data_IF_363966736316
#
_entry.id   IF_363966736316
#
_cell.length_a   1.000
_cell.length_b   1.000
_cell.length_c   1.000
_cell.angle_alpha   90.00
_cell.angle_beta   90.00
_cell.angle_gamma   90.00
#
_symmetry.space_group_name_H-M   'P 1'
#
loop_
_entity.id
_entity.type
_entity.pdbx_description
1 polymer ?
#
# COMPACT_ATOMS: atom_id res chain seq x y z
N UNK A 1 -44.98 -6.61 58.49
CA UNK A 1 -44.13 -7.26 58.24
C UNK A 1 -42.80 -7.31 57.37
N UNK A 2 -42.48 -6.08 56.79
CA UNK A 2 -41.30 -5.75 56.71
C UNK A 2 -39.71 -6.09 57.72
N UNK A 3 -40.18 -6.20 59.33
CA UNK A 3 -39.16 -6.18 59.82
C UNK A 3 -38.43 -7.39 60.13
N UNK A 4 -39.54 -9.04 59.62
CA UNK A 4 -39.18 -10.12 59.16
C UNK A 4 -38.04 -10.20 58.02
N UNK A 5 -38.70 -9.68 57.10
CA UNK A 5 -37.52 -9.93 55.78
C UNK A 5 -36.82 -9.14 56.13
N UNK A 6 -36.54 -8.03 56.51
CA UNK A 6 -34.79 -7.65 56.80
C UNK A 6 -34.21 -8.37 57.98
N UNK A 7 -34.78 -8.78 58.50
CA UNK A 7 -33.61 -10.63 59.61
C UNK A 7 -33.44 -10.92 58.68
N UNK A 8 -34.29 -11.37 57.82
CA UNK A 8 -33.45 -12.72 56.74
C UNK A 8 -32.61 -12.27 55.94
N UNK A 9 -32.48 -11.02 55.42
CA UNK A 9 -31.57 -10.49 54.40
C UNK A 9 -30.05 -10.43 55.15
N UNK A 10 -30.99 -9.61 56.74
CA UNK A 10 -28.90 -9.25 57.23
C UNK A 10 -28.73 -11.09 57.77
N UNK A 11 -29.56 -11.93 58.89
CA UNK A 11 -29.16 -12.95 58.52
C UNK A 11 -28.15 -13.85 57.30
N UNK A 12 -28.92 -13.59 56.11
CA UNK A 12 -28.20 -14.30 54.92
C UNK A 12 -27.14 -13.69 54.24
N UNK A 13 -26.52 -12.32 54.60
CA UNK A 13 -25.53 -11.07 54.40
C UNK A 13 -24.42 -11.58 55.64
N UNK A 14 -24.45 -11.78 56.47
CA UNK A 14 -24.05 -12.10 58.01
C UNK A 14 -23.48 -13.21 58.67
N UNK A 15 -23.52 -13.98 57.11
CA UNK A 15 -22.49 -15.31 57.19
C UNK A 15 -22.10 -16.48 58.69
N UNK A 16 -23.97 -16.24 59.05
CA UNK A 16 -24.04 -17.11 60.69
C UNK A 16 -24.23 -18.26 60.10
N UNK A 17 -23.76 -19.38 60.25
CA UNK A 17 -23.76 -21.18 59.86
C UNK A 17 -24.91 -21.49 60.52
N UNK A 18 -25.93 -21.52 60.84
CA UNK A 18 -27.28 -22.04 60.80
C UNK A 18 -27.08 -23.58 60.78
N UNK A 19 -26.93 -23.98 62.34
CA UNK A 19 -26.28 -25.80 62.28
C UNK A 19 -28.07 -26.20 61.78
N UNK A 20 -27.87 -26.46 60.58
CA UNK A 20 -28.34 -27.79 59.86
C UNK A 20 -27.79 -28.02 59.05
N UNK A 21 -27.80 -29.48 59.17
CA UNK A 21 -27.34 -30.90 58.38
C UNK A 21 -26.35 -30.45 57.55
N UNK A 22 -25.22 -31.18 57.99
CA UNK A 22 -23.76 -31.50 56.61
C UNK A 22 -23.74 -31.90 55.10
N UNK A 23 -25.35 -32.42 54.88
CA UNK A 23 -25.46 -32.89 54.23
C UNK A 23 -25.79 -32.39 52.35
N UNK A 24 -25.83 -30.52 52.90
CA UNK A 24 -26.11 -29.83 51.81
C UNK A 24 -24.65 -29.18 51.19
N UNK A 25 -24.02 -29.43 51.23
CA UNK A 25 -22.44 -28.49 50.96
C UNK A 25 -21.63 -29.46 49.78
N UNK A 26 -22.24 -30.52 49.35
CA UNK A 26 -21.52 -31.25 48.20
C UNK A 26 -22.29 -31.13 47.01
N UNK A 27 -23.03 -29.50 47.17
CA UNK A 27 -23.52 -29.46 45.18
C UNK A 27 -22.76 -27.87 45.29
N UNK A 28 -22.53 -26.94 46.33
CA UNK A 28 -22.19 -26.19 45.87
C UNK A 28 -20.88 -25.99 44.96
N UNK A 29 -19.83 -26.39 45.38
CA UNK A 29 -18.74 -26.16 44.45
C UNK A 29 -18.87 -26.46 43.20
N UNK A 30 -19.83 -27.64 42.83
CA UNK A 30 -20.04 -27.58 41.49
C UNK A 30 -20.43 -26.56 40.56
N UNK A 31 -21.60 -25.99 41.23
CA UNK A 31 -22.00 -24.51 40.69
C UNK A 31 -21.06 -23.67 40.47
N UNK A 32 -20.52 -23.45 41.13
CA UNK A 32 -18.87 -22.44 41.41
C UNK A 32 -17.87 -22.60 40.22
N UNK A 33 -17.76 -24.21 40.13
CA UNK A 33 -16.68 -24.24 39.23
C UNK A 33 -17.80 -24.32 37.83
N UNK A 34 -18.86 -24.65 37.99
CA UNK A 34 -19.74 -24.39 36.46
C UNK A 34 -19.84 -22.95 36.13
N UNK A 35 -19.84 -21.92 37.08
CA UNK A 35 -19.71 -20.48 36.46
C UNK A 35 -18.22 -19.90 36.13
N UNK A 36 -17.57 -20.21 37.12
CA UNK A 36 -15.55 -20.05 36.55
C UNK A 36 -15.41 -20.72 35.51
N UNK A 37 -15.42 -21.94 35.12
CA UNK A 37 -15.47 -22.69 33.73
C UNK A 37 -15.46 -22.16 32.63
N UNK A 38 -16.02 -21.70 32.19
CA UNK A 38 -16.46 -20.96 31.10
C UNK A 38 -15.66 -19.74 31.06
N UNK A 39 -15.65 -18.81 31.86
CA UNK A 39 -15.13 -17.46 31.70
C UNK A 39 -13.32 -18.24 31.22
N UNK A 40 -12.92 -18.78 32.26
CA UNK A 40 -11.14 -19.41 31.87
C UNK A 40 -11.08 -19.63 30.56
N UNK A 41 -12.22 -20.55 30.33
CA UNK A 41 -11.82 -20.98 28.81
C UNK A 41 -11.99 -20.10 27.58
N UNK A 42 -13.02 -19.16 27.61
CA UNK A 42 -13.04 -17.51 27.37
C UNK A 42 -11.57 -16.76 27.34
N UNK A 43 -10.71 -16.76 28.34
CA UNK A 43 -9.69 -16.15 28.26
C UNK A 43 -9.03 -16.84 28.13
N UNK A 44 -8.08 -18.05 28.02
CA UNK A 44 -7.52 -19.10 27.78
C UNK A 44 -7.66 -19.09 25.70
N UNK A 45 -8.66 -18.65 25.28
CA UNK A 45 -8.81 -18.72 24.12
C UNK A 45 -8.87 -17.58 23.58
N UNK A 46 -9.23 -16.48 24.41
CA UNK A 46 -8.58 -15.00 23.83
C UNK A 46 -6.95 -15.04 23.67
N UNK A 47 -6.53 -15.66 24.61
CA UNK A 47 -5.00 -15.57 24.73
C UNK A 47 -4.18 -16.22 23.76
N UNK A 48 -4.89 -17.75 23.55
CA UNK A 48 -4.78 -18.11 22.36
C UNK A 48 -4.78 -17.70 20.97
N UNK A 49 -6.02 -16.75 20.91
CA UNK A 49 -5.97 -16.04 19.69
C UNK A 49 -4.90 -14.65 19.49
N UNK A 50 -5.16 -14.22 20.60
CA UNK A 50 -3.99 -12.91 20.32
C UNK A 50 -2.45 -13.67 19.89
N UNK A 51 -2.12 -14.69 20.76
CA UNK A 51 -0.64 -15.20 20.82
C UNK A 51 -0.57 -15.46 18.90
N UNK A 52 -2.00 -15.87 18.23
CA UNK A 52 -1.78 -16.68 16.81
C UNK A 52 -1.52 -15.32 16.47
N UNK A 53 -2.43 -14.47 16.28
CA UNK A 53 -2.34 -12.88 15.47
C UNK A 53 -1.14 -12.62 15.80
N UNK A 54 -0.79 -12.86 16.79
CA UNK A 54 1.20 -11.97 17.22
C UNK A 54 1.91 -12.40 16.59
N UNK A 55 2.05 -13.99 16.41
CA UNK A 55 3.04 -14.60 15.47
C UNK A 55 3.10 -14.47 13.72
N UNK A 56 1.33 -14.53 13.63
CA UNK A 56 1.15 -14.36 12.07
C UNK A 56 1.77 -12.84 11.75
N UNK A 57 1.45 -11.53 12.38
CA UNK A 57 1.85 -10.15 12.44
C UNK A 57 3.05 -10.17 12.06
N UNK A 58 4.51 -10.74 13.35
CA UNK A 58 5.68 -11.08 13.02
C UNK A 58 6.05 -11.71 11.96
N UNK A 59 5.86 -12.49 10.92
CA UNK A 59 6.03 -13.60 10.18
C UNK A 59 5.88 -12.63 9.09
N UNK A 60 4.65 -11.92 9.07
CA UNK A 60 4.41 -11.30 7.91
C UNK A 60 5.43 -9.49 7.65
N UNK A 61 5.72 -9.39 8.83
CA UNK A 61 6.48 -8.16 9.12
C UNK A 61 7.92 -8.34 8.30
N UNK A 62 8.79 -10.12 9.17
CA UNK A 62 10.07 -10.16 8.89
C UNK A 62 10.18 -10.90 7.00
N UNK A 63 8.44 -11.06 6.73
CA UNK A 63 8.35 -10.92 4.86
C UNK A 63 8.86 -10.19 4.26
N UNK A 64 8.14 -9.29 4.65
CA UNK A 64 8.17 -7.76 4.35
C UNK A 64 9.41 -7.32 4.00
N UNK A 65 10.30 -7.47 4.74
CA UNK A 65 11.42 -6.93 5.95
C UNK A 65 12.27 -7.71 4.66
N UNK A 66 12.61 -8.94 4.18
CA UNK A 66 13.70 -9.63 3.54
C UNK A 66 13.17 -9.14 2.07
N UNK A 67 11.92 -9.05 1.42
CA UNK A 67 11.33 -9.40 0.65
C UNK A 67 12.13 -7.48 0.55
N UNK A 68 11.56 -6.40 0.96
CA UNK A 68 12.30 -5.02 0.73
C UNK A 68 14.02 -4.60 0.97
N UNK A 69 14.73 -5.93 1.78
CA UNK A 69 15.77 -5.74 1.74
C UNK A 69 16.24 -6.14 0.46
N UNK A 70 15.77 -7.48 -0.78
CA UNK A 70 16.22 -8.13 -1.61
C UNK A 70 16.06 -6.44 -2.94
N UNK A 71 15.67 -6.22 -2.68
CA UNK A 71 15.01 -4.83 -4.24
C UNK A 71 16.61 -3.82 -4.11
N UNK A 72 17.18 -3.59 -3.33
CA UNK A 72 18.49 -2.55 -3.19
C UNK A 72 19.92 -3.32 -3.69
N UNK A 73 19.85 -5.08 -4.20
CA UNK A 73 20.22 -5.54 -4.50
C UNK A 73 20.07 -6.12 -6.18
N UNK A 74 19.07 -5.36 -6.71
CA UNK A 74 18.21 -5.52 -7.66
C UNK A 74 18.83 -4.42 -8.76
N UNK A 75 20.17 -4.80 -9.62
CA UNK A 75 20.81 -3.21 -10.31
C UNK A 75 20.64 -4.31 -11.66
N UNK A 76 21.14 -3.22 -12.86
CA UNK A 76 21.16 -3.46 -14.00
C UNK A 76 19.83 -4.08 -14.64
N UNK A 77 20.27 -5.46 -15.54
CA UNK A 77 19.44 -5.76 -16.21
C UNK A 77 18.18 -6.22 -15.15
N UNK A 78 17.65 -6.13 -13.93
CA UNK A 78 16.74 -6.09 -12.90
C UNK A 78 16.56 -4.99 -12.35
N UNK A 79 17.13 -3.78 -12.79
CA UNK A 79 16.55 -2.60 -12.17
C UNK A 79 14.77 -2.47 -12.07
N UNK A 80 14.31 -2.08 -11.26
CA UNK A 80 13.15 -1.35 -11.60
C UNK A 80 12.82 -0.89 -12.86
N UNK A 81 13.37 0.18 -13.52
CA UNK A 81 13.06 1.16 -14.62
C UNK A 81 13.33 0.05 -16.27
N UNK A 82 13.27 -0.62 -15.68
CA UNK A 82 13.80 -1.67 -17.20
C UNK A 82 12.90 -3.01 -16.60
N UNK A 83 11.63 -3.24 -15.80
CA UNK A 83 10.81 -3.76 -15.90
C UNK A 83 9.83 -3.98 -17.27
N UNK A 84 9.30 -4.92 -17.06
CA UNK A 84 8.03 -4.46 -18.46
C UNK A 84 6.89 -3.90 -18.21
N UNK A 85 6.64 -2.92 -18.74
CA UNK A 85 5.42 -2.03 -18.51
C UNK A 85 4.26 -2.56 -18.97
N UNK A 86 4.32 -3.44 -19.53
CA UNK A 86 2.83 -4.18 -20.02
C UNK A 86 2.52 -5.32 -19.01
N UNK A 87 3.26 -5.60 -17.87
CA UNK A 87 3.67 -6.76 -16.53
C UNK A 87 3.19 -5.88 -15.55
N UNK A 88 3.41 -4.42 -15.50
CA UNK A 88 3.15 -3.63 -14.17
C UNK A 88 1.89 -3.24 -13.87
N UNK A 89 0.71 -3.70 -14.52
CA UNK A 89 -0.58 -3.70 -13.90
C UNK A 89 -0.87 -4.94 -13.79
N UNK A 90 -1.57 -4.84 -12.10
CA UNK A 90 -2.18 -5.85 -12.32
C UNK A 90 -3.39 -6.31 -13.16
N UNK A 91 -3.73 -7.28 -13.52
CA UNK A 91 -4.93 -8.22 -14.09
C UNK A 91 -6.31 -7.94 -13.28
N UNK A 92 -6.52 -6.99 -13.32
CA UNK A 92 -8.56 -6.43 -13.08
C UNK A 92 -9.28 -6.66 -14.15
N UNK A 93 -9.80 -7.72 -13.31
CA UNK A 93 -11.60 -7.73 -14.02
C UNK A 93 -11.85 -6.98 -14.42
N UNK A 94 -12.76 -6.99 -15.08
CA UNK A 94 -13.65 -5.84 -16.22
C UNK A 94 -14.87 -5.46 -14.65
N UNK A 95 -14.44 -3.88 -14.67
CA UNK A 95 -15.17 -2.97 -13.75
C UNK A 95 -16.20 -3.73 -12.61
N UNK A 96 -16.50 -4.67 -12.32
CA UNK A 96 -17.42 -4.89 -11.03
C UNK A 96 -16.50 -5.75 -10.27
N UNK A 97 -15.47 -6.06 -10.33
CA UNK A 97 -14.75 -6.50 -9.21
C UNK A 97 -14.50 -8.35 -9.26
N UNK A 98 -13.64 -8.58 -10.34
CA UNK A 98 -12.62 -9.40 -8.95
C UNK A 98 -11.26 -9.55 -10.10
N UNK A 99 -10.10 -9.06 -9.74
CA UNK A 99 -8.70 -9.68 -10.13
C UNK A 99 -8.61 -11.41 -10.23
N UNK A 100 -8.53 -12.15 -11.30
CA UNK A 100 -8.13 -13.13 -11.60
C UNK A 100 -8.96 -14.32 -11.76
N UNK A 101 -10.49 -14.11 -11.17
CA UNK A 101 -11.71 -15.32 -11.18
C UNK A 101 -12.41 -15.34 -11.92
N UNK A 102 -12.65 -14.32 -12.83
CA UNK A 102 -13.50 -14.66 -13.99
C UNK A 102 -12.98 -14.63 -15.43
N UNK A 103 -12.47 -15.64 -16.02
CA UNK A 103 -12.59 -15.53 -17.21
C UNK A 103 -13.51 -14.86 -17.56
N UNK A 104 -13.37 -13.72 -18.62
CA UNK A 104 -14.74 -13.38 -19.32
C UNK A 104 -15.22 -14.59 -20.27
N UNK A 105 -16.75 -14.47 -20.05
CA UNK A 105 -17.60 -15.58 -20.39
C UNK A 105 -17.39 -15.88 -21.88
N UNK A 106 -16.69 -15.28 -22.72
CA UNK A 106 -15.59 -15.23 -23.92
C UNK A 106 -14.05 -15.47 -24.35
N UNK A 107 -13.39 -14.81 -22.80
CA UNK A 107 -12.37 -14.52 -23.12
C UNK A 107 -11.59 -15.54 -22.10
N UNK A 108 -10.69 -16.44 -22.53
CA UNK A 108 -10.00 -17.80 -21.53
C UNK A 108 -8.83 -16.38 -20.96
N UNK A 109 -8.56 -17.10 -19.89
CA UNK A 109 -7.39 -16.78 -19.21
C UNK A 109 -6.27 -17.27 -19.89
N UNK A 110 -5.76 -16.09 -20.21
CA UNK A 110 -4.16 -16.40 -21.28
C UNK A 110 -3.03 -16.49 -20.63
N UNK A 111 -2.78 -17.75 -20.31
CA UNK A 111 -1.06 -18.15 -19.58
C UNK A 111 -0.15 -17.13 -20.40
N UNK A 112 -0.24 -16.90 -22.05
CA UNK A 112 0.63 -16.33 -22.18
C UNK A 112 0.70 -14.35 -22.29
N UNK A 113 -0.19 -14.05 -20.98
CA UNK A 113 -0.60 -12.59 -20.95
C UNK A 113 1.02 -12.11 -19.71
N UNK A 114 1.72 -11.00 -20.28
CA UNK A 114 3.13 -11.06 -19.56
C UNK A 114 2.43 -10.59 -18.32
N UNK A 115 1.66 -10.11 -17.60
CA UNK A 115 0.99 -9.81 -16.59
C UNK A 115 0.85 -10.92 -15.51
N UNK A 116 0.22 -11.89 -16.43
CA UNK A 116 0.11 -13.42 -15.33
C UNK A 116 0.98 -14.08 -15.33
N UNK A 117 2.14 -13.72 -16.40
CA UNK A 117 3.33 -14.83 -16.86
C UNK A 117 4.35 -14.30 -15.44
N UNK A 118 4.33 -13.16 -15.48
CA UNK A 118 5.92 -12.43 -14.50
C UNK A 118 5.18 -12.48 -13.30
N UNK A 119 3.81 -13.03 -12.79
CA UNK A 119 3.04 -13.29 -11.45
C UNK A 119 2.90 -14.62 -11.45
N UNK A 120 3.45 -15.57 -12.62
CA UNK A 120 3.22 -17.52 -11.49
C UNK A 120 1.85 -17.64 -11.90
N UNK A 121 1.20 -16.36 -12.59
CA UNK A 121 -0.33 -17.31 -12.33
C UNK A 121 -0.39 -17.97 -13.49
N UNK A 122 0.02 -18.39 -14.26
CA UNK A 122 0.02 -19.35 -15.40
C UNK A 122 -0.85 -20.69 -14.89
N UNK A 123 -0.60 -20.81 -13.94
CA UNK A 123 -1.30 -22.01 -13.17
C UNK A 123 -2.43 -21.79 -11.68
N UNK A 124 -3.32 -21.44 -11.83
CA UNK A 124 -4.63 -21.14 -10.72
C UNK A 124 -4.41 -21.77 -9.72
N UNK A 125 -3.54 -23.14 -9.52
CA UNK A 125 -3.49 -23.85 -8.37
C UNK A 125 -2.39 -23.68 -7.64
N UNK A 126 -1.31 -23.00 -8.24
CA UNK A 126 0.36 -22.81 -7.86
C UNK A 126 0.42 -21.23 -7.83
N UNK A 127 -0.17 -20.59 -6.68
CA UNK A 127 0.34 -19.04 -6.81
C UNK A 127 2.49 -19.46 -6.13
N UNK A 128 2.82 -19.65 -6.57
CA UNK A 128 3.77 -20.37 -6.03
C UNK A 128 5.08 -19.47 -7.68
N UNK A 129 6.20 -19.31 -6.84
CA UNK A 129 7.43 -18.97 -7.83
C UNK A 129 8.06 -19.63 -9.24
N UNK A 130 7.50 -21.25 -8.81
CA UNK A 130 7.78 -22.07 -9.72
C UNK A 130 6.88 -21.97 -11.13
N UNK A 131 6.09 -21.13 -11.04
CA UNK A 131 5.22 -20.87 -12.22
C UNK A 131 5.75 -19.88 -13.07
N UNK A 132 6.85 -19.23 -12.87
CA UNK A 132 7.77 -18.37 -13.59
C UNK A 132 8.33 -18.24 -14.16
N UNK A 133 8.81 -18.05 -15.59
CA UNK A 133 9.64 -18.62 -16.87
C UNK A 133 10.92 -18.06 -16.09
N UNK A 134 12.08 -18.12 -16.32
CA UNK A 134 13.41 -17.86 -15.93
C UNK A 134 13.60 -16.50 -16.47
N UNK A 135 12.93 -16.27 -18.02
CA UNK A 135 13.42 -15.05 -18.91
C UNK A 135 12.31 -14.03 -18.42
N UNK A 136 11.05 -14.45 -17.54
CA UNK A 136 10.25 -13.17 -16.79
C UNK A 136 10.24 -12.97 -15.92
N UNK A 137 11.46 -13.41 -14.77
CA UNK A 137 12.35 -12.67 -13.69
C UNK A 137 12.58 -11.62 -14.05
N UNK A 138 11.94 -10.34 -13.56
CA UNK A 138 12.74 -9.19 -13.11
C UNK A 138 12.66 -8.46 -11.77
N UNK A 139 12.69 -7.50 -11.47
CA UNK A 139 12.70 -6.84 -9.99
C UNK A 139 11.55 -6.73 -9.26
N UNK A 140 10.71 -6.60 -9.54
CA UNK A 140 9.10 -7.13 -8.79
C UNK A 140 8.75 -8.39 -8.27
N UNK A 141 9.01 -9.50 -9.41
CA UNK A 141 8.33 -10.53 -9.04
C UNK A 141 9.65 -11.56 -8.37
N UNK A 142 10.69 -10.72 -8.41
CA UNK A 142 11.58 -11.36 -7.80
C UNK A 142 11.80 -10.98 -6.05
N UNK A 143 11.43 -9.96 -5.51
CA UNK A 143 11.09 -9.43 -4.25
C UNK A 143 9.85 -10.05 -4.34
N UNK A 144 8.94 -9.95 -4.90
CA UNK A 144 7.50 -10.77 -4.51
C UNK A 144 8.18 -12.37 -4.24
N UNK A 145 8.31 -13.52 -4.61
CA UNK A 145 8.80 -14.25 -4.71
C UNK A 145 9.44 -14.70 -3.16
N UNK A 146 10.86 -13.57 -2.76
CA UNK A 146 11.37 -13.47 -1.68
C UNK A 146 10.15 -13.22 -0.68
N UNK A 147 9.91 -12.46 -0.69
CA UNK A 147 8.51 -12.51 0.25
C UNK A 147 7.79 -13.83 0.19
N UNK A 148 7.08 -14.79 -0.74
CA UNK A 148 6.48 -15.74 -0.15
C UNK A 148 7.08 -16.90 0.05
N UNK A 149 8.19 -16.80 -0.51
CA UNK A 149 9.46 -17.80 0.51
C UNK A 149 9.74 -17.77 1.66
N UNK A 150 9.45 -16.67 2.32
CA UNK A 150 9.77 -16.01 3.47
C UNK A 150 8.07 -16.07 4.59
N UNK A 151 6.92 -16.81 4.02
CA UNK A 151 5.87 -16.64 4.40
C UNK A 151 5.45 -18.08 5.31
N UNK A 152 6.22 -19.09 5.00
CA UNK A 152 5.90 -20.20 5.25
C UNK A 152 5.90 -20.65 7.11
N UNK A 153 4.43 -20.75 7.45
CA UNK A 153 3.60 -21.40 7.08
C UNK A 153 2.47 -20.73 6.58
N UNK A 154 2.24 -19.27 6.62
CA UNK A 154 1.12 -18.51 6.07
C UNK A 154 1.69 -18.99 4.23
N UNK A 155 -0.11 -18.38 3.97
CA UNK A 155 0.28 -18.70 2.47
C UNK A 155 -0.62 -17.13 1.39
N UNK A 156 -0.90 -16.83 0.86
CA UNK A 156 -1.40 -15.46 0.02
C UNK A 156 -2.63 -16.32 -0.44
N UNK A 157 -3.42 -16.51 -0.01
CA UNK A 157 -4.90 -16.48 -0.59
C UNK A 157 -5.72 -15.93 -1.62
N UNK A 158 -5.79 -16.28 -2.83
CA UNK A 158 -6.74 -15.63 -4.11
C UNK A 158 -7.71 -16.60 -4.14
N UNK A 159 -9.19 -16.20 -4.61
CA UNK A 159 -10.75 -16.14 -4.79
C UNK A 159 -11.41 -16.00 -3.67
N UNK A 160 -12.65 -16.45 -3.85
CA UNK A 160 -13.57 -15.79 -2.78
C UNK A 160 -13.06 -16.93 -1.72
N UNK A 161 -13.59 -16.02 -0.68
CA UNK A 161 -13.29 -16.90 0.94
C UNK A 161 -14.76 -17.63 0.65
N UNK A 162 -14.80 -18.81 1.36
CA UNK A 162 -15.78 -19.81 1.67
C UNK A 162 -16.87 -19.23 2.28
N UNK A 163 -16.35 -18.64 3.70
CA UNK A 163 -17.38 -18.30 4.41
C UNK A 163 -18.27 -17.09 4.30
N UNK A 164 -17.90 -16.57 3.06
CA UNK A 164 -18.29 -15.04 3.23
C UNK A 164 -18.96 -14.74 1.49
N UNK A 165 -18.14 -15.36 0.63
CA UNK A 165 -18.75 -15.25 -0.90
C UNK A 165 -17.69 -14.00 -0.92
N UNK A 166 -17.44 -13.07 -0.47
CA UNK A 166 -16.57 -12.22 -0.10
C UNK A 166 -14.58 -12.40 -1.21
N UNK A 167 -14.40 -11.75 -1.92
CA UNK A 167 -12.82 -11.75 -2.31
C UNK A 167 -12.05 -12.35 -0.58
N UNK A 168 -10.69 -12.97 -1.43
CA UNK A 168 -9.72 -12.66 -0.04
C UNK A 168 -8.66 -11.00 -0.49
N UNK A 169 -8.42 -10.72 0.47
CA UNK A 169 -7.78 -9.48 0.23
C UNK A 169 -5.97 -9.74 0.54
N UNK A 170 -5.60 -10.77 0.25
CA UNK A 170 -4.49 -10.85 0.58
C UNK A 170 -3.27 -10.22 -0.64
N UNK A 171 -2.57 -9.17 -0.66
CA UNK A 171 -1.92 -9.01 -1.58
C UNK A 171 -0.74 -8.92 -1.12
N UNK A 172 0.37 -8.88 -2.22
CA UNK A 172 1.85 -8.48 -1.99
C UNK A 172 1.94 -6.96 -3.03
N UNK A 173 2.17 -5.54 -2.07
CA UNK A 173 2.50 -4.56 -3.43
C UNK A 173 3.89 -4.32 -2.99
N UNK A 174 4.63 -3.65 -4.00
CA UNK A 174 5.64 -3.54 -4.10
C UNK A 174 5.69 -2.42 -4.97
N UNK A 175 6.01 -0.87 -4.22
CA UNK A 175 6.56 0.33 -4.55
C UNK A 175 7.98 0.77 -4.87
N UNK A 176 8.75 1.26 -5.96
CA UNK A 176 9.47 2.01 -5.58
C UNK A 176 9.34 3.61 -6.01
N UNK A 177 10.24 4.02 -5.05
CA UNK A 177 10.34 5.67 -5.24
C UNK A 177 11.68 6.07 -5.65
N UNK A 178 11.79 6.96 -6.51
CA UNK A 178 13.21 8.35 -6.75
C UNK A 178 12.90 9.44 -5.99
N UNK A 179 13.55 9.34 -4.79
CA UNK A 179 13.83 10.84 -4.21
C UNK A 179 14.57 11.50 -4.12
N UNK A 180 14.59 12.90 -4.31
CA UNK A 180 15.72 14.04 -4.42
C UNK A 180 15.42 15.03 -3.52
N UNK A 181 16.71 15.21 -3.21
CA UNK A 181 16.93 16.22 -2.37
C UNK A 181 16.80 17.93 -2.78
N UNK A 182 15.84 18.14 -2.70
CA UNK A 182 15.48 20.11 -3.09
C UNK A 182 16.30 20.75 -2.23
N UNK A 183 16.23 22.18 -2.65
CA UNK A 183 16.26 23.35 -1.71
C UNK A 183 14.98 24.12 -2.34
N UNK A 184 14.17 24.32 -1.91
CA UNK A 184 13.07 25.31 -1.76
C UNK A 184 13.30 26.40 -1.02
N UNK A 185 13.59 27.09 -2.14
CA UNK A 185 14.11 28.81 -1.92
C UNK A 185 12.48 29.03 -1.14
N UNK A 186 12.61 30.14 0.56
CA UNK A 186 12.24 30.86 0.91
C UNK A 186 12.22 31.96 -0.18
N UNK A 187 10.66 32.12 -0.54
CA UNK A 187 10.47 33.50 -1.89
C UNK A 187 11.04 34.52 -1.34
N UNK A 188 11.94 35.18 -1.84
CA UNK A 188 12.68 36.40 -1.09
C UNK A 188 11.54 37.26 -1.21
N UNK A 189 11.33 38.00 0.45
CA UNK A 189 10.82 39.11 0.05
C UNK A 189 11.36 39.45 -0.80
N UNK A 190 10.25 40.29 -2.19
CA UNK A 190 10.86 40.61 -3.50
C UNK A 190 12.03 42.29 -2.93
N UNK A 191 12.89 42.11 -2.81
CA UNK A 191 13.77 43.19 -2.58
C UNK A 191 13.32 44.05 -4.09
N UNK A 192 12.73 44.96 -3.63
CA UNK A 192 11.86 45.88 -4.95
C UNK A 192 13.61 46.56 -6.02
N UNK A 193 14.74 46.54 -5.06
CA UNK A 193 15.62 47.60 -5.63
C UNK A 193 16.55 46.07 -6.30
N UNK A 194 16.48 45.16 -6.21
CA UNK A 194 17.30 44.27 -6.60
C UNK A 194 16.81 43.47 -7.67
N UNK A 195 16.37 43.56 -8.96
CA UNK A 195 16.08 42.70 -9.97
C UNK A 195 17.75 41.87 -10.50
N UNK A 196 17.77 40.75 -9.87
CA UNK A 196 18.32 39.76 -10.31
C UNK A 196 17.98 39.09 -10.72
N UNK A 197 18.67 38.49 -12.38
CA UNK A 197 18.20 37.66 -13.22
C UNK A 197 17.23 36.63 -12.84
N UNK A 198 16.41 36.27 -13.50
CA UNK A 198 15.89 35.47 -13.17
C UNK A 198 15.93 33.90 -13.06
N UNK A 199 17.13 33.67 -12.92
CA UNK A 199 17.69 32.13 -12.85
C UNK A 199 18.06 31.97 -11.29
N UNK A 200 17.33 32.44 -10.08
CA UNK A 200 17.23 31.88 -8.93
C UNK A 200 15.62 31.33 -9.07
N UNK A 201 16.17 29.84 -9.32
CA UNK A 201 15.53 28.67 -9.61
C UNK A 201 14.67 28.86 -8.42
N UNK A 202 13.58 29.01 -7.70
CA UNK A 202 12.54 29.10 -7.06
C UNK A 202 11.40 28.81 -8.19
N UNK A 203 11.26 27.66 -8.53
CA UNK A 203 10.62 27.37 -9.79
C UNK A 203 9.03 26.08 -9.58
N UNK A 204 8.89 26.35 -7.77
CA UNK A 204 7.77 25.89 -7.50
C UNK A 204 6.68 27.32 -7.54
N UNK A 205 5.36 26.45 -8.30
CA UNK A 205 4.17 27.67 -8.51
C UNK A 205 3.63 27.75 -6.32
N UNK A 206 3.18 29.20 -7.17
CA UNK A 206 2.32 29.16 -5.31
C UNK A 206 1.51 28.31 -5.66
N UNK A 207 1.35 27.48 -4.05
CA UNK A 207 0.38 26.64 -4.37
C UNK A 207 0.55 25.22 -3.65
N UNK A 208 2.21 24.70 -4.03
CA UNK A 208 2.98 23.56 -3.58
C UNK A 208 2.86 23.61 -2.34
N UNK A 209 2.45 22.04 -1.56
CA UNK A 209 2.66 22.16 0.19
C UNK A 209 3.87 21.84 0.55
N UNK A 210 5.29 22.29 0.14
CA UNK A 210 6.50 22.35 0.07
C UNK A 210 7.26 23.76 1.07
N UNK A 211 7.66 23.30 2.37
CA UNK A 211 8.06 24.26 3.06
C UNK A 211 9.39 25.24 2.71
N UNK A 212 9.74 25.97 3.01
CA UNK A 212 11.14 26.26 2.60
C UNK A 212 12.53 25.72 3.50
N UNK A 213 13.67 25.48 2.45
CA UNK A 213 14.73 25.13 2.72
C UNK A 213 15.02 23.52 1.88
N UNK A 214 16.05 23.12 2.78
CA UNK A 214 16.35 21.36 2.04
C UNK A 214 15.15 20.27 2.67
N UNK A 215 14.75 20.08 1.49
CA UNK A 215 13.72 18.73 1.26
C UNK A 215 13.94 17.66 0.94
N UNK A 216 13.66 16.14 1.19
CA UNK A 216 13.62 15.41 0.11
C UNK A 216 12.26 15.25 -0.49
N UNK A 217 12.12 15.19 -1.99
CA UNK A 217 10.79 15.23 -2.66
C UNK A 217 10.49 14.00 -3.33
N UNK A 218 9.46 13.22 -3.68
CA UNK A 218 9.71 12.00 -4.26
C UNK A 218 9.47 12.71 -6.05
N UNK A 219 10.41 12.72 -6.83
CA UNK A 219 10.45 12.85 -8.25
C UNK A 219 10.20 11.41 -9.24
N UNK A 220 10.01 10.15 -8.49
CA UNK A 220 8.97 9.15 -9.78
C UNK A 220 8.63 7.56 -8.68
N UNK A 221 7.61 7.67 -9.41
CA UNK A 221 7.18 6.10 -8.53
C UNK A 221 7.24 4.71 -10.08
N UNK A 222 7.50 4.13 -9.61
CA UNK A 222 7.95 2.45 -10.37
C UNK A 222 7.55 1.74 -9.96
N UNK A 223 6.49 0.57 -10.88
CA UNK A 223 6.35 0.90 -12.32
C UNK A 223 5.83 2.19 -12.83
N UNK A 224 6.48 2.77 -13.60
CA UNK A 224 5.81 4.07 -14.18
C UNK A 224 4.26 3.88 -14.58
N UNK A 225 3.53 2.89 -15.10
CA UNK A 225 2.24 2.43 -15.45
C UNK A 225 1.60 2.30 -13.93
N UNK A 226 1.89 2.10 -12.99
CA UNK A 226 1.00 1.94 -12.35
C UNK A 226 1.79 2.83 -10.92
N UNK A 227 1.67 4.14 -11.44
CA UNK A 227 1.88 5.46 -10.09
C UNK A 227 0.64 5.96 -9.65
N UNK A 228 -0.47 6.06 -10.16
CA UNK A 228 -1.48 6.63 -10.31
C UNK A 228 -2.89 5.82 -10.00
N UNK A 229 -3.54 6.99 -8.77
CA UNK A 229 -5.34 6.53 -8.67
C UNK A 229 -5.79 7.87 -8.61
N UNK A 230 -6.44 8.02 -10.28
CA UNK A 230 -6.98 9.47 -10.40
C UNK A 230 -8.75 8.77 -10.19
N UNK A 231 -9.51 8.91 -8.83
CA UNK A 231 -10.70 9.18 -9.02
C UNK A 231 -11.18 10.19 -9.19
N UNK A 232 -12.26 10.27 -10.18
CA UNK A 232 -12.91 11.01 -10.25
C UNK A 232 -12.34 12.68 -10.65
N UNK A 233 -11.17 12.54 -11.57
CA UNK A 233 -10.30 13.96 -12.36
C UNK A 233 -10.06 15.09 -11.52
N UNK A 234 -9.83 13.98 -10.12
CA UNK A 234 -9.29 14.90 -9.21
C UNK A 234 -8.06 13.62 -8.90
N UNK A 235 -7.17 13.93 -8.74
CA UNK A 235 -5.34 13.16 -8.92
C UNK A 235 -5.58 12.99 -7.39
N UNK A 236 -5.42 11.66 -6.91
CA UNK A 236 -5.81 11.85 -4.88
C UNK A 236 -4.58 11.90 -4.48
N UNK A 237 -3.84 11.77 -5.28
CA UNK A 237 -2.34 11.92 -4.58
C UNK A 237 -1.72 13.57 -4.87
N UNK A 238 -3.01 14.51 -4.98
CA UNK A 238 -2.31 15.69 -6.03
C UNK A 238 -1.54 16.24 -6.78
N UNK A 239 -0.56 14.93 -7.06
CA UNK A 239 0.48 15.17 -8.01
C UNK A 239 0.93 13.94 -8.51
N UNK A 240 1.20 14.04 -10.21
CA UNK A 240 2.11 12.58 -10.82
C UNK A 240 3.26 13.34 -10.11
N UNK A 241 4.47 11.75 -9.58
CA UNK A 241 5.41 12.08 -9.06
C UNK A 241 6.36 12.28 -10.38
N UNK A 242 6.01 12.18 -11.82
CA UNK A 242 6.66 12.41 -12.84
C UNK A 242 6.71 13.59 -13.75
N UNK A 243 5.36 14.62 -12.83
CA UNK A 243 4.71 15.60 -13.20
C UNK A 243 5.48 16.57 -12.05
N UNK A 244 6.44 17.10 -12.04
CA UNK A 244 6.93 17.91 -9.96
C UNK A 244 6.86 19.39 -10.47
N UNK A 245 6.37 19.99 -11.84
CA UNK A 245 5.91 21.52 -11.73
C UNK A 245 4.58 20.73 -12.61
N UNK A 246 3.66 21.35 -11.45
CA UNK A 246 2.22 21.20 -11.59
C UNK A 246 1.58 22.39 -12.82
N UNK A 247 1.82 22.30 -13.66
CA UNK A 247 1.52 23.41 -14.68
C UNK A 247 0.12 22.78 -15.90
N UNK A 248 0.05 21.52 -15.68
CA UNK A 248 -1.01 20.39 -16.44
C UNK A 248 0.35 20.47 -17.88
N UNK A 249 0.93 20.54 -17.82
CA UNK A 249 2.27 20.61 -19.18
C UNK A 249 2.89 20.14 -19.25
N UNK A 250 3.32 18.82 -20.23
CA UNK A 250 4.32 17.98 -20.15
C UNK A 250 5.68 18.74 -20.26
N UNK A 251 6.18 18.46 -19.11
CA UNK A 251 7.66 19.27 -19.17
C UNK A 251 8.63 18.39 -20.13
N UNK A 252 9.06 19.37 -20.98
CA UNK A 252 10.33 19.02 -21.97
C UNK A 252 11.16 19.56 -22.55
N UNK A 253 12.22 18.94 -22.61
CA UNK A 253 13.55 20.28 -23.35
C UNK A 253 13.67 19.82 -24.74
N UNK A 254 13.51 20.89 -25.09
CA UNK A 254 13.84 20.60 -26.80
C UNK A 254 15.54 20.60 -26.94
N UNK A 255 15.91 18.82 -27.02
CA UNK A 255 17.00 19.10 -27.54
C UNK A 255 17.77 19.20 -29.00
N UNK A 256 18.13 20.03 -29.83
CA UNK A 256 18.75 20.11 -31.05
C UNK A 256 19.65 19.12 -30.90
N UNK A 257 19.99 18.55 -32.01
CA UNK A 257 20.83 17.09 -32.16
C UNK A 257 21.64 17.72 -32.95
N UNK A 258 23.42 17.23 -33.43
CA UNK A 258 24.22 17.77 -33.71
C UNK A 258 23.82 18.02 -35.65
N UNK A 259 22.54 17.78 -36.10
CA UNK A 259 22.16 17.84 -37.14
C UNK A 259 20.87 18.76 -37.24
N UNK A 260 20.74 19.29 -36.23
CA UNK A 260 20.06 20.45 -36.29
C UNK A 260 18.73 20.20 -35.94
N UNK A 261 18.20 19.09 -35.85
CA UNK A 261 17.10 18.72 -35.37
C UNK A 261 16.50 18.61 -34.20
N UNK A 262 15.28 19.33 -33.79
CA UNK A 262 14.96 19.68 -32.26
C UNK A 262 14.33 18.41 -32.32
N UNK A 263 14.61 17.63 -30.71
CA UNK A 263 14.30 16.35 -30.30
C UNK A 263 13.85 16.69 -29.03
N UNK A 264 12.44 16.73 -28.43
CA UNK A 264 11.25 16.91 -27.73
C UNK A 264 11.52 15.56 -26.65
N UNK A 265 12.31 16.15 -25.43
CA UNK A 265 12.76 14.57 -24.70
C UNK A 265 11.76 15.01 -23.41
N UNK A 266 11.04 14.11 -23.30
CA UNK A 266 9.69 14.83 -21.96
C UNK A 266 10.50 14.27 -20.79
N UNK A 267 10.46 14.98 -20.07
CA UNK A 267 10.74 14.79 -18.39
C UNK A 267 9.50 13.38 -17.53
N UNK A 268 8.46 13.67 -18.54
CA UNK A 268 7.63 12.67 -17.91
C UNK A 268 7.14 11.91 -18.43
N UNK A 269 7.47 10.29 -18.24
CA UNK A 269 7.42 9.60 -18.47
C UNK A 269 6.04 9.11 -19.88
N UNK A 270 5.40 9.94 -19.73
CA UNK A 270 4.04 9.87 -20.22
C UNK A 270 4.11 10.23 -21.84
N UNK A 271 3.51 9.39 -22.50
CA UNK A 271 3.18 9.20 -24.58
C UNK A 271 2.67 10.24 -24.45
N UNK A 272 2.44 11.55 -25.06
CA UNK A 272 1.97 12.48 -25.70
C UNK A 272 0.96 11.77 -26.77
N UNK A 273 -0.36 11.40 -26.71
CA UNK A 273 -1.79 11.02 -27.66
C UNK A 273 -2.01 11.95 -28.44
N UNK A 274 -1.96 12.14 -29.72
CA UNK A 274 -2.75 12.86 -31.07
C UNK A 274 -3.77 11.85 -31.41
N UNK A 275 -5.00 12.68 -31.76
CA UNK A 275 -6.14 12.24 -32.09
C UNK A 275 -5.69 11.91 -34.06
N UNK A 276 -6.54 11.65 -35.04
CA UNK A 276 -6.55 11.74 -36.09
C UNK A 276 -6.22 13.05 -37.01
N UNK A 277 -6.51 14.10 -36.07
CA UNK A 277 -6.69 15.81 -36.86
C UNK A 277 -4.84 15.99 -35.94
N UNK A 278 -4.07 15.11 -35.39
CA UNK A 278 -2.95 15.90 -34.37
C UNK A 278 -3.04 16.76 -33.22
N UNK A 279 -4.08 16.77 -32.70
CA UNK A 279 -4.59 17.39 -31.78
C UNK A 279 -3.87 16.87 -30.64
N UNK A 280 -3.30 17.22 -29.54
CA UNK A 280 -2.85 16.46 -28.26
C UNK A 280 -4.36 16.56 -27.70
N UNK A 281 -4.24 14.98 -27.56
CA UNK A 281 -5.37 14.63 -26.39
C UNK A 281 -6.03 14.83 -24.89
N UNK A 282 -4.61 13.74 -24.75
CA UNK A 282 -4.49 13.31 -23.13
C UNK A 282 -2.70 12.29 -23.57
N UNK A 283 -1.85 12.45 -22.41
CA UNK A 283 -0.68 11.71 -22.05
C UNK A 283 -1.12 10.17 -21.85
N UNK A 284 -0.67 9.70 -22.21
CA UNK A 284 -0.66 8.25 -22.26
C UNK A 284 0.22 7.15 -21.29
N UNK A 285 -0.37 6.51 -20.28
CA UNK A 285 1.07 5.62 -19.75
C UNK A 285 1.05 4.56 -21.10
N UNK A 286 2.48 4.58 -21.31
CA UNK A 286 3.22 3.93 -21.89
C UNK A 286 2.54 2.59 -23.41
N UNK A 287 1.76 2.19 -22.70
CA UNK A 287 1.01 1.02 -23.14
C UNK A 287 -0.09 0.52 -22.83
N UNK A 288 -1.18 1.08 -23.48
CA UNK A 288 -2.66 0.53 -23.55
C UNK A 288 -3.04 0.08 -25.00
N UNK A 289 -2.77 -1.26 -25.37
CA UNK A 289 -2.83 -1.97 -26.52
C UNK A 289 -4.23 -1.80 -27.76
N UNK A 290 -4.68 -0.72 -27.89
CA UNK A 290 -6.03 -0.81 -29.07
C UNK A 290 -7.02 -0.80 -27.87
N UNK A 291 -7.74 0.29 -27.39
CA UNK A 291 -8.85 0.78 -27.01
C UNK A 291 -9.43 0.95 -28.39
N UNK A 292 -10.62 -0.29 -28.61
CA UNK A 292 -11.35 0.49 -29.39
C UNK A 292 -11.78 1.88 -29.95
N UNK A 293 -11.86 2.24 -30.82
CA UNK A 293 -12.39 3.94 -30.76
C UNK A 293 -13.81 3.56 -30.17
N UNK A 294 -14.15 4.69 -28.75
CA UNK A 294 -15.31 4.57 -28.42
C UNK A 294 -15.51 4.08 -27.26
N UNK A 295 -14.52 2.93 -26.48
CA UNK A 295 -14.61 2.67 -25.69
C UNK A 295 -14.00 3.96 -24.10
N UNK A 296 -14.47 4.27 -23.33
CA UNK A 296 -14.36 5.31 -22.31
C UNK A 296 -12.86 4.55 -21.46
N UNK A 297 -11.63 5.22 -21.77
CA UNK A 297 -10.78 4.32 -20.94
C UNK A 297 -11.10 4.46 -19.39
N UNK A 298 -10.37 3.57 -19.16
CA UNK A 298 -10.63 3.28 -17.21
C UNK A 298 -8.70 4.13 -16.91
N UNK A 299 -9.09 5.12 -16.23
CA UNK A 299 -7.85 5.63 -15.65
C UNK A 299 -6.74 4.51 -15.25
N UNK A 300 -5.68 4.87 -14.92
CA UNK A 300 -4.32 4.35 -14.30
C UNK A 300 -5.54 4.16 -12.88
N UNK A 301 -5.87 2.62 -12.10
CA UNK A 301 -5.96 2.26 -11.28
C UNK A 301 -5.52 2.17 -9.85
N UNK A 302 -3.59 2.10 -10.17
CA UNK A 302 -2.69 1.32 -9.54
C UNK A 302 -1.82 1.47 -8.77
N UNK A 303 -1.68 1.54 -7.96
CA UNK A 303 -0.59 2.67 -6.69
C UNK A 303 0.27 0.89 -6.50
N UNK A 304 1.47 1.22 -7.25
CA UNK A 304 3.09 0.32 -7.01
C UNK A 304 2.47 -1.04 -7.56
N UNK A 305 3.76 -1.83 -7.95
CA UNK A 305 3.03 -3.45 -8.64
C UNK A 305 2.72 -4.33 -7.54
N UNK A 306 1.29 -4.75 -7.78
CA UNK A 306 0.43 -5.76 -7.06
C UNK A 306 0.82 -6.93 -7.82
N UNK A 307 0.77 -8.00 -6.42
CA UNK A 307 0.94 -9.48 -6.90
C UNK A 307 -0.54 -10.06 -7.19
N UNK A 308 -1.28 -9.49 -6.25
CA UNK A 308 -2.66 -10.32 -6.52
C UNK A 308 -3.87 -9.23 -6.99
N UNK A 309 -3.84 -8.27 -6.86
CA UNK A 309 -4.58 -7.23 -7.47
C UNK A 309 -6.10 -7.01 -6.34
N UNK A 310 -5.42 -7.95 -5.41
CA UNK A 310 -7.19 -8.04 -4.41
C UNK A 310 -7.37 -6.53 -3.50
N UNK A 311 -6.15 -5.98 -3.22
CA UNK A 311 -6.38 -4.86 -2.18
C UNK A 311 -6.60 -3.88 -3.05
N UNK A 312 -7.43 -3.47 -2.54
CA UNK A 312 -8.47 -2.00 -2.67
C UNK A 312 -8.38 -1.35 -2.03
N UNK A 313 -7.48 -0.31 -2.22
CA UNK A 313 -6.98 1.06 -1.48
C UNK A 313 -8.32 1.46 -0.49
N UNK A 314 -8.25 1.77 0.85
CA UNK A 314 -9.21 2.48 1.48
C UNK A 314 -9.90 3.71 0.84
N UNK A 315 -11.16 4.27 1.18
CA UNK A 315 -11.19 5.89 0.39
C UNK A 315 -10.32 6.55 0.95
N UNK A 316 -10.25 8.00 0.03
CA UNK A 316 -9.59 8.70 0.64
C UNK A 316 -10.18 9.89 0.36
N UNK A 317 -10.37 10.98 1.80
CA UNK A 317 -11.21 11.73 1.80
C UNK A 317 -13.02 11.77 1.20
N UNK A 318 -12.87 10.47 2.02
CA UNK A 318 -14.71 9.83 2.02
C UNK A 318 -14.84 9.59 0.53
N UNK A 319 -13.80 9.43 -0.40
CA UNK A 319 -14.64 9.28 -1.91
C UNK A 319 -13.60 7.50 -2.23
N UNK A 320 -14.67 7.12 -2.48
CA UNK A 320 -14.09 5.40 -2.71
C UNK A 320 -13.65 5.71 -4.23
N UNK A 321 -12.08 5.43 -3.93
CA UNK A 321 -10.98 5.42 -4.98
C UNK A 321 -11.56 3.62 -5.77
N UNK A 322 -11.64 3.20 -6.73
CA UNK A 322 -11.49 2.21 -7.32
C UNK A 322 -9.88 2.13 -8.14
N UNK A 323 -9.35 2.18 -6.80
CA UNK A 323 -8.16 1.94 -6.61
C UNK A 323 -7.03 0.76 -6.22
N UNK A 324 -6.84 0.33 -6.17
CA UNK A 324 -5.60 -1.31 -6.18
C UNK A 324 -3.94 -0.73 -5.74
N UNK A 325 -3.31 -1.95 -4.66
CA UNK A 325 -2.59 -1.56 -4.61
C UNK A 325 -1.83 -0.97 -3.47
N UNK A 326 -1.09 0.39 -3.31
CA UNK A 326 0.09 0.67 -2.27
C UNK A 326 -1.14 1.66 -1.27
N UNK A 327 -1.28 1.74 -0.27
CA UNK A 327 -1.61 2.62 0.52
C UNK A 327 -1.15 3.81 0.91
N UNK A 328 0.56 3.55 0.84
CA UNK A 328 1.29 4.89 0.87
C UNK A 328 0.72 6.17 -0.60
N UNK A 329 0.53 6.94 -0.16
CA UNK A 329 0.79 8.49 -1.04
C UNK A 329 2.24 8.87 -1.40
N UNK A 330 2.34 9.82 -2.31
CA UNK A 330 3.61 10.51 -2.61
C UNK A 330 3.85 11.54 -1.15
N UNK A 331 2.71 12.11 -0.76
CA UNK A 331 3.00 12.83 0.22
C UNK A 331 3.50 12.37 1.84
N UNK A 332 2.79 10.99 1.99
CA UNK A 332 3.10 10.07 2.67
C UNK A 332 4.44 9.24 3.05
N UNK A 333 4.89 9.30 1.53
CA UNK A 333 6.34 8.78 1.79
C UNK A 333 7.54 10.14 1.86
N UNK A 334 6.88 11.05 1.17
CA UNK A 334 7.57 12.61 1.11
C UNK A 334 7.55 12.79 2.90
N UNK A 335 6.76 13.14 3.54
CA UNK A 335 6.85 13.40 4.83
C UNK A 335 7.25 12.21 6.06
N UNK A 336 7.11 11.19 5.41
CA UNK A 336 8.50 9.88 6.28
C UNK A 336 9.78 10.16 5.81
N UNK A 337 9.76 10.62 4.94
CA UNK A 337 11.98 10.76 4.65
C UNK A 337 12.00 12.19 4.88
N UNK A 338 11.17 13.31 5.25
CA UNK A 338 11.25 14.99 5.41
C UNK A 338 11.08 14.95 7.24
N UNK A 339 10.88 13.80 8.17
CA UNK A 339 10.62 13.60 9.08
C UNK A 339 11.47 14.65 10.05
N UNK A 340 11.06 15.64 10.88
CA UNK A 340 11.57 16.29 11.76
C UNK A 340 12.61 15.65 13.00
N UNK A 341 12.53 14.45 13.34
CA UNK A 341 13.23 13.80 14.40
C UNK A 341 14.62 13.51 14.03
N UNK A 342 15.15 13.72 12.70
CA UNK A 342 16.56 13.39 12.41
C UNK A 342 17.35 14.78 12.62
N UNK A 343 16.81 16.13 12.54
CA UNK A 343 17.10 17.33 12.56
C UNK A 343 16.17 18.12 13.56
N UNK A 344 16.90 18.47 14.52
CA UNK A 344 15.37 19.29 15.15
C UNK A 344 15.28 20.76 14.52
N UNK A 345 13.95 21.27 14.33
CA UNK A 345 13.78 22.29 13.72
C UNK A 345 13.96 23.34 14.35
N UNK A 346 15.04 24.63 14.82
CA UNK A 346 15.31 25.45 15.35
C UNK A 346 16.86 25.29 15.24
N UNK A 347 17.66 24.22 15.42
CA UNK A 347 19.03 23.91 15.16
C UNK A 347 19.49 25.49 14.16
N UNK A 348 20.82 26.60 14.67
CA UNK A 348 21.19 26.85 13.99
C UNK A 348 21.99 26.30 12.75
N UNK A 349 22.30 24.94 12.86
CA UNK A 349 22.83 24.21 11.13
C UNK A 349 21.52 23.18 10.59
N UNK A 350 20.28 23.49 11.05
CA UNK A 350 19.37 22.76 10.11
C UNK A 350 19.06 22.24 9.15
N UNK A 351 19.74 23.69 8.02
CA UNK A 351 19.29 23.67 6.79
C UNK A 351 20.71 23.11 6.20
N UNK A 352 21.90 23.43 6.81
CA UNK A 352 23.00 22.69 6.93
C UNK A 352 23.01 20.90 6.16
N UNK A 353 22.53 20.59 7.80
CA UNK A 353 22.37 19.34 7.81
C UNK A 353 21.45 18.34 6.96
N UNK A 354 20.20 19.08 6.70
CA UNK A 354 19.43 18.34 5.10
C UNK A 354 19.62 18.67 4.02
N UNK A 355 20.98 19.43 3.78
CA UNK A 355 21.46 19.57 2.57
C UNK A 355 22.31 18.39 2.12
N UNK A 356 22.45 17.67 3.09
CA UNK A 356 23.78 16.38 3.07
C UNK A 356 22.68 15.38 2.69
N UNK A 357 21.14 15.55 2.85
CA UNK A 357 20.16 14.06 2.60
C UNK A 357 20.51 13.72 1.23
N UNK A 358 20.75 12.62 1.21
CA UNK A 358 21.16 11.73 -0.28
C UNK A 358 19.70 11.46 -1.05
N UNK A 359 20.09 12.19 -2.04
CA UNK A 359 19.26 11.56 -3.74
C UNK A 359 19.05 10.26 -3.46
N UNK A 360 18.25 9.41 -3.21
CA UNK A 360 18.11 7.99 -3.28
C UNK A 360 16.78 7.31 -3.91
N UNK A 361 16.62 6.05 -4.11
CA UNK A 361 15.44 5.21 -4.47
C UNK A 361 15.26 4.71 -3.03
N UNK A 362 13.98 4.66 -2.64
CA UNK A 362 13.32 4.13 -1.56
C UNK A 362 12.88 2.26 -1.94
N UNK A 363 12.95 1.13 -1.51
CA UNK A 363 11.90 0.20 -1.98
C UNK A 363 11.37 0.02 -0.87
N UNK A 364 9.76 -0.05 -0.78
CA UNK A 364 8.38 -0.20 -0.35
C UNK A 364 7.89 -1.45 -0.66
N UNK A 365 7.86 -2.38 0.52
CA UNK A 365 6.83 -3.68 0.03
C UNK A 365 5.82 -3.83 1.72
N UNK A 366 4.83 -3.77 1.00
CA UNK A 366 3.58 -3.65 1.79
C UNK A 366 3.06 -5.40 1.87
N UNK A 367 2.79 -5.70 2.80
CA UNK A 367 1.89 -6.93 2.82
C UNK A 367 0.27 -7.00 3.23
N UNK A 368 -0.21 -7.10 2.60
CA UNK A 368 -2.07 -7.21 2.94
C UNK A 368 -2.51 -8.69 3.47
N UNK A 369 -2.88 -8.79 4.23
CA UNK A 369 -3.49 -10.53 4.80
C UNK A 369 -4.49 -10.64 5.95
N UNK A 370 -5.63 -10.89 5.11
CA UNK A 370 -6.46 -11.46 5.48
C UNK A 370 -6.69 -12.13 6.73
N UNK A 371 -6.53 -12.29 8.24
CA UNK A 371 -6.93 -13.12 9.02
C UNK A 371 -7.86 -13.49 9.55
N UNK A 372 -7.66 -14.99 9.44
CA UNK A 372 -8.85 -16.31 9.77
C UNK A 372 -8.61 -16.18 11.51
N UNK A 373 -9.77 -16.05 12.37
CA UNK A 373 -9.79 -16.48 13.42
C UNK A 373 -9.36 -17.49 13.80
N UNK A 374 -8.41 -18.17 15.19
CA UNK A 374 -8.51 -19.88 14.87
C UNK A 374 -9.90 -20.46 15.83
N UNK A 375 -10.53 -19.42 16.15
CA UNK A 375 -11.70 -20.02 16.47
C UNK A 375 -12.89 -19.41 15.83
N UNK A 376 -13.19 -18.74 14.60
CA UNK A 376 -14.09 -18.22 14.00
C UNK A 376 -14.99 -19.48 13.50
N UNK A 377 -14.73 -20.34 12.92
CA UNK A 377 -16.03 -21.46 12.74
C UNK A 377 -16.15 -22.10 13.76
N UNK A 378 -15.41 -22.49 15.04
CA UNK A 378 -15.90 -23.32 15.66
C UNK A 378 -17.41 -22.97 16.52
N UNK A 379 -17.08 -21.47 17.15
CA UNK A 379 -17.58 -21.00 18.15
C UNK A 379 -18.46 -19.86 17.91
N UNK A 380 -20.08 -19.95 17.20
CA UNK A 380 -20.59 -19.05 16.57
C UNK A 380 -20.70 -17.60 17.32
N UNK A 381 -20.91 -18.02 19.07
CA UNK A 381 -20.95 -17.15 20.25
C UNK A 381 -19.14 -15.66 19.79
N UNK A 382 -18.60 -15.97 19.45
CA UNK A 382 -17.47 -15.32 19.61
C UNK A 382 -17.62 -14.40 18.51
N UNK A 383 -18.07 -14.98 17.20
CA UNK A 383 -18.46 -14.25 15.92
C UNK A 383 -19.11 -12.53 16.29
N UNK A 384 -19.57 -13.03 16.87
CA UNK A 384 -21.03 -11.33 17.17
C UNK A 384 -20.19 -10.62 18.39
N UNK A 385 -19.47 -11.54 19.33
CA UNK A 385 -18.27 -10.07 20.06
C UNK A 385 -17.11 -9.58 19.41
N UNK A 386 -16.71 -10.50 18.39
CA UNK A 386 -15.32 -9.65 17.95
C UNK A 386 -16.02 -8.95 16.69
N UNK A 387 -16.94 -8.83 16.17
CA UNK A 387 -17.75 -7.75 15.42
C UNK A 387 -17.66 -6.35 15.87
N UNK A 388 -18.08 -6.70 17.61
CA UNK A 388 -18.12 -5.42 18.04
C UNK A 388 -16.42 -4.54 17.93
N UNK A 389 -15.27 -5.43 17.96
CA UNK A 389 -14.17 -4.81 17.83
C UNK A 389 -13.45 -4.42 16.30
N UNK A 390 -14.25 -5.63 15.00
CA UNK A 390 -14.09 -5.09 13.75
C UNK A 390 -14.64 -3.92 13.34
N UNK A 391 -16.03 -3.58 13.77
CA UNK A 391 -16.22 -2.17 13.60
C UNK A 391 -16.04 -0.85 14.10
N UNK A 392 -15.10 -0.92 14.67
CA UNK A 392 -14.16 -0.04 15.14
C UNK A 392 -13.29 0.49 13.64
N UNK A 393 -13.06 -0.54 13.16
CA UNK A 393 -12.39 -0.38 11.17
C UNK A 393 -13.29 -0.70 10.78
N UNK A 394 -14.45 -0.21 10.25
CA UNK A 394 -15.50 -0.46 9.89
C UNK A 394 -15.28 0.12 8.48
N UNK A 395 -14.52 1.31 8.16
CA UNK A 395 -14.10 2.15 7.03
C UNK A 395 -12.84 1.10 5.79
N UNK A 396 -12.26 0.15 6.77
CA UNK A 396 -10.96 -0.69 5.97
C UNK A 396 -11.40 -1.99 5.66
N UNK A 397 -12.78 -2.69 5.97
CA UNK A 397 -13.33 -3.50 5.29
C UNK A 397 -12.72 -5.32 5.95
N UNK A 398 -12.44 -5.41 6.74
CA UNK A 398 -12.51 -6.92 7.63
C UNK A 398 -10.87 -7.04 8.56
N UNK A 399 -11.20 -7.98 8.44
CA UNK A 399 -9.57 -8.65 9.63
C UNK A 399 -8.06 -8.30 8.81
N UNK A 400 -7.75 -6.85 8.22
CA UNK A 400 -6.43 -7.54 7.04
C UNK A 400 -5.64 -6.97 8.35
N UNK A 401 -4.14 -7.75 8.30
CA UNK A 401 -3.20 -7.50 9.16
C UNK A 401 -2.29 -6.31 7.60
N UNK A 402 -2.52 -5.41 7.48
CA UNK A 402 -1.38 -4.86 7.37
C UNK A 402 -0.01 -4.88 7.70
N UNK A 403 1.54 -5.07 6.66
CA UNK A 403 2.60 -4.56 7.14
C UNK A 403 3.61 -4.35 6.03
N UNK A 404 4.35 -3.62 6.45
CA UNK A 404 5.43 -2.77 5.62
C UNK A 404 6.45 -2.53 5.94
N UNK A 405 7.46 -2.76 4.88
CA UNK A 405 8.91 -2.35 4.92
C UNK A 405 9.61 -1.50 4.07
N UNK A 406 10.57 -0.19 4.37
CA UNK A 406 11.15 0.02 3.44
C UNK A 406 12.82 -0.34 3.44
N UNK A 407 13.47 0.15 1.80
CA UNK A 407 14.91 0.45 2.04
C UNK A 407 15.22 1.18 1.07
N UNK A 408 16.86 1.26 1.36
CA UNK A 408 17.17 2.69 0.34
C UNK A 408 17.41 1.63 -1.21
N UNK A 409 17.23 1.83 -1.99
CA UNK A 409 17.42 1.08 -3.52
C UNK A 409 18.39 2.21 -4.58
N UNK A 410 19.48 2.16 -4.44
CA UNK A 410 20.31 2.66 -5.58
C UNK A 410 19.83 2.35 -6.57
N UNK A 411 19.47 1.05 -7.15
CA UNK A 411 18.57 1.05 -8.47
C UNK A 411 17.55 2.01 -8.87
N UNK A 412 16.73 2.80 -8.02
CA UNK A 412 15.87 3.69 -8.82
C UNK A 412 16.21 5.37 -8.14
N UNK A 413 17.82 5.36 -8.60
CA UNK A 413 17.97 6.70 -8.35
C UNK A 413 17.31 8.08 -9.25
N UNK A 414 16.91 8.79 -9.24
CA UNK A 414 16.11 9.78 -9.59
C UNK A 414 17.29 10.34 -10.78
N UNK A 415 17.31 10.69 -12.45
CA UNK A 415 18.09 11.49 -13.05
C UNK A 415 17.43 12.38 -13.26
N UNK A 416 16.75 13.17 -12.69
CA UNK A 416 16.13 14.30 -13.34
C UNK A 416 17.37 15.66 -13.17
N UNK A 417 17.54 16.23 -13.65
CA UNK A 417 19.26 16.83 -14.25
C UNK A 417 17.89 18.12 -13.78
N UNK A 418 17.81 18.72 -12.97
CA UNK A 418 17.13 20.24 -12.88
C UNK A 418 18.41 21.00 -13.51
N UNK A 419 17.82 21.93 -14.83
CA UNK A 419 18.64 22.69 -16.01
C UNK A 419 19.75 23.68 -14.64
N UNK A 420 20.00 23.60 -14.22
CA UNK A 420 21.69 24.52 -13.41
C UNK A 420 22.88 24.36 -14.71
N UNK A 421 22.16 24.66 -15.50
CA UNK A 421 23.32 26.00 -16.58
C UNK A 421 23.17 27.82 -16.15
#
# INVERSE_FOLDING_TARGET
MMRKFLKKLVQILDGTPAGYGQQRQRGQSLVELAFITPILIIMVAGIAEIGWYANNYINLLEAAKVGARRGPFLNGENAPQLFPMEASIAPMGDSSGFGFLEPPEDGAFDPNDPRNRTRGLTNPRSLRCDGIDVNDFGFYNIIACTVLDSLDPLEIRTGENPDTEAPYKDDIVISVFATQAINNCERGTENPEDPKPETNDCDMEIGAPYLPGHQVVVVGRYPANANECAAGGANQEGRDPFDYIINNTVDSEVFTTPSGKDVWIPFELSIPTYNAAGTLIKFKPLFDPVVAEGETWTDETQRGWSWTGQYKVGAVDGFTSDCWGSEFTLDEVQALLNLPNFVRPGDGDYQDRRSYLPSQGLVLVEIFWEHELLMGGAFPIFYGAYSLFTNLSAESGGNIIRVWAAFPAAAAEPHLTFGLD
#
